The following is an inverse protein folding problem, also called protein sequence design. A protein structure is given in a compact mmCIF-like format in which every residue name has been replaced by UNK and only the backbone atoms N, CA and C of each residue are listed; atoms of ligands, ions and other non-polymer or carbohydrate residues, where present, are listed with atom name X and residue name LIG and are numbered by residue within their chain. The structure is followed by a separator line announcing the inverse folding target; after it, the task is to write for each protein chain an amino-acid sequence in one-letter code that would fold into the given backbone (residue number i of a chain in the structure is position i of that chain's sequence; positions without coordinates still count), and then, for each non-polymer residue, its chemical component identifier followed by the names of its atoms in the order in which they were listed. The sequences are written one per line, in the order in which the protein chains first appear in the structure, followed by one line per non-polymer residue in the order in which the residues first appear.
data_IF_892597720107
#
_entry.id   IF_892597720107
#
_cell.length_a   1.000
_cell.length_b   1.000
_cell.length_c   1.000
_cell.angle_alpha   90.00
_cell.angle_beta   90.00
_cell.angle_gamma   90.00
#
_symmetry.space_group_name_H-M   'P 1'
#
loop_
_entity.id
_entity.type
_entity.pdbx_description
1 polymer ?
#
# COMPACT_ATOMS: atom_id res chain seq x y z
N UNK A 1 29.11 44.38 -2.59
CA UNK A 1 28.77 42.53 -3.05
C UNK A 1 28.66 41.97 -1.89
N UNK A 2 27.35 42.07 -1.42
CA UNK A 2 26.77 41.12 -0.64
C UNK A 2 25.04 40.80 -0.52
N UNK A 3 24.41 41.20 -1.48
CA UNK A 3 23.41 41.02 -1.73
C UNK A 3 22.19 40.19 -2.53
N UNK A 4 23.60 39.34 -3.39
CA UNK A 4 22.84 37.93 -3.92
C UNK A 4 23.07 36.16 -2.80
N UNK A 5 23.69 36.69 -2.33
CA UNK A 5 23.61 34.72 -1.40
C UNK A 5 22.42 35.21 -0.62
N UNK A 6 21.79 35.73 -0.41
CA UNK A 6 20.53 35.87 0.53
C UNK A 6 19.40 34.99 0.30
N UNK A 7 19.10 34.92 -1.42
CA UNK A 7 17.88 34.13 -1.90
C UNK A 7 17.95 33.03 -2.11
N UNK A 8 18.87 31.81 -2.25
CA UNK A 8 18.68 30.69 -2.07
C UNK A 8 18.54 29.86 -1.10
N UNK A 9 18.79 30.45 0.43
CA UNK A 9 18.64 29.88 1.85
C UNK A 9 17.47 30.67 1.72
N UNK A 10 16.81 31.51 1.39
CA UNK A 10 14.91 31.39 1.53
C UNK A 10 14.10 30.88 0.40
N UNK A 11 14.50 30.48 -0.82
CA UNK A 11 14.01 29.44 -1.50
C UNK A 11 13.65 27.94 -1.24
N UNK A 12 15.32 27.78 -0.52
CA UNK A 12 15.52 26.19 0.00
C UNK A 12 14.35 26.15 1.65
N UNK A 13 14.04 27.55 2.48
CA UNK A 13 13.23 27.52 3.71
C UNK A 13 11.53 27.43 2.92
N UNK A 14 11.63 28.34 1.78
CA UNK A 14 10.16 27.94 1.36
C UNK A 14 9.94 26.55 0.59
N UNK A 15 10.85 25.86 0.08
CA UNK A 15 10.81 24.73 -0.76
C UNK A 15 10.84 23.52 0.26
N UNK A 16 11.33 23.72 1.22
CA UNK A 16 11.33 22.57 3.01
C UNK A 16 10.03 22.81 3.14
N UNK A 17 9.23 24.02 3.58
CA UNK A 17 7.91 24.41 4.29
C UNK A 17 6.85 23.77 3.47
N UNK A 18 6.80 23.73 1.56
CA UNK A 18 6.10 23.45 1.19
C UNK A 18 5.81 21.84 0.83
N UNK A 19 7.30 21.50 1.16
CA UNK A 19 7.63 19.59 0.85
C UNK A 19 7.40 18.78 1.77
N UNK A 20 7.32 19.27 3.46
CA UNK A 20 7.42 18.61 4.60
C UNK A 20 5.82 18.28 4.90
N UNK A 21 4.44 18.99 4.79
CA UNK A 21 3.79 18.47 5.02
C UNK A 21 3.12 17.63 4.03
N UNK A 22 3.75 17.05 2.65
CA UNK A 22 2.95 16.22 1.81
C UNK A 22 3.50 14.92 2.34
N UNK A 23 4.34 14.75 3.40
CA UNK A 23 5.14 13.59 3.75
C UNK A 23 4.81 12.66 5.14
N UNK A 24 3.33 14.06 5.63
CA UNK A 24 3.29 13.31 6.66
C UNK A 24 1.50 12.65 5.82
N UNK A 25 1.17 12.81 5.01
CA UNK A 25 -0.30 12.40 4.66
C UNK A 25 -0.42 10.79 4.26
N UNK A 26 0.65 9.86 5.27
CA UNK A 26 0.43 8.44 5.33
C UNK A 26 0.87 8.05 6.95
N UNK A 27 1.27 9.17 8.03
CA UNK A 27 1.62 9.01 9.01
C UNK A 27 0.33 9.09 10.52
N UNK A 28 -0.68 9.63 10.12
CA UNK A 28 -1.63 9.15 11.15
C UNK A 28 -2.30 8.08 11.01
N UNK A 29 -2.81 7.86 12.30
CA UNK A 29 -3.55 6.38 12.77
C UNK A 29 -4.90 6.28 11.75
N UNK A 30 -5.73 7.99 11.44
CA UNK A 30 -6.49 7.86 10.69
C UNK A 30 -6.21 7.23 9.34
N UNK A 31 -5.30 7.91 8.93
CA UNK A 31 -5.18 6.83 7.58
C UNK A 31 -5.25 5.30 6.80
N UNK A 32 -4.21 4.67 7.82
CA UNK A 32 -4.78 3.48 8.18
C UNK A 32 -6.37 2.67 8.48
N UNK A 33 -6.58 3.54 9.35
CA UNK A 33 -8.21 3.41 9.61
C UNK A 33 -9.24 3.45 8.66
N UNK A 34 -9.09 4.31 7.82
CA UNK A 34 -9.96 4.72 6.66
C UNK A 34 -9.94 3.76 5.32
N UNK A 35 -8.18 3.44 5.02
CA UNK A 35 -8.27 2.05 3.79
C UNK A 35 -9.03 0.88 4.76
N UNK A 36 -8.42 0.95 5.96
CA UNK A 36 -9.42 -0.76 6.67
C UNK A 36 -10.56 -0.60 7.17
N UNK A 37 -11.18 0.61 7.46
CA UNK A 37 -12.89 0.58 7.27
C UNK A 37 -13.23 0.47 5.92
N UNK A 38 -12.71 0.94 5.11
CA UNK A 38 -12.88 1.06 3.23
C UNK A 38 -13.04 -1.00 2.73
N UNK A 39 -11.83 -1.81 3.12
CA UNK A 39 -11.52 -2.92 2.88
C UNK A 39 -12.89 -3.61 4.01
N UNK A 40 -13.23 -3.49 5.05
CA UNK A 40 -14.27 -3.82 5.78
C UNK A 40 -15.06 -4.21 5.22
N UNK A 41 -15.75 -3.27 4.68
CA UNK A 41 -16.99 -2.74 3.87
C UNK A 41 -17.11 -4.09 2.38
N UNK A 42 -15.99 -5.26 2.51
CA UNK A 42 -15.90 -5.48 1.54
C UNK A 42 -15.68 -7.20 1.52
N UNK A 43 -15.36 -7.41 3.05
CA UNK A 43 -15.18 -8.71 3.76
C UNK A 43 -16.61 -9.76 3.89
N UNK A 44 -15.92 -11.00 3.74
CA UNK A 44 -17.06 -12.43 4.16
C UNK A 44 -16.82 -12.34 5.47
N UNK A 45 -17.93 -13.32 6.21
CA UNK A 45 -18.19 -13.34 7.37
C UNK A 45 -17.66 -14.45 8.18
N UNK A 46 -16.92 -15.16 7.09
CA UNK A 46 -16.66 -16.69 7.02
C UNK A 46 -15.24 -17.00 7.92
N UNK A 47 -15.12 -17.94 8.78
CA UNK A 47 -13.58 -18.17 9.39
C UNK A 47 -12.52 -17.74 8.16
N UNK A 48 -11.73 -16.56 8.35
CA UNK A 48 -10.83 -16.43 7.18
C UNK A 48 -9.47 -16.90 8.18
N UNK A 49 -8.75 -18.06 7.85
CA UNK A 49 -7.03 -17.81 7.81
C UNK A 49 -6.38 -17.17 7.18
N UNK A 50 -5.14 -16.62 8.22
CA UNK A 50 -4.01 -16.06 7.00
C UNK A 50 -3.67 -16.64 5.60
N UNK A 51 -3.57 -18.13 5.35
CA UNK A 51 -3.81 -18.67 4.70
C UNK A 51 -4.53 -18.55 3.69
N UNK A 52 -6.00 -18.64 3.76
CA UNK A 52 -7.03 -18.08 3.11
C UNK A 52 -6.88 -16.90 2.19
N UNK A 53 -6.42 -16.12 3.22
CA UNK A 53 -6.72 -14.54 2.83
C UNK A 53 -5.05 -14.40 1.36
N UNK A 54 -3.93 -15.22 1.93
CA UNK A 54 -2.90 -15.40 0.70
C UNK A 54 -3.47 -15.84 -0.04
N UNK A 55 -3.96 -17.13 -0.54
CA UNK A 55 -4.82 -17.74 -1.57
C UNK A 55 -5.89 -16.95 -1.80
N UNK A 56 -6.51 -15.93 -1.91
CA UNK A 56 -7.48 -15.23 -2.32
C UNK A 56 -6.68 -14.03 -3.15
N UNK A 57 -5.82 -13.20 -2.73
CA UNK A 57 -4.77 -12.35 -3.07
C UNK A 57 -4.18 -13.17 -4.68
N UNK A 58 -3.17 -14.60 -3.91
CA UNK A 58 -2.48 -15.04 -4.68
C UNK A 58 -3.51 -15.07 -6.23
N UNK A 59 -4.84 -16.09 -5.85
CA UNK A 59 -6.17 -15.99 -6.98
C UNK A 59 -6.02 -14.97 -8.19
N UNK A 60 -5.48 -13.56 -7.56
CA UNK A 60 -5.57 -12.70 -8.42
C UNK A 60 -4.34 -13.06 -10.14
N UNK A 61 -3.31 -13.57 -9.47
CA UNK A 61 -2.81 -14.01 -10.63
C UNK A 61 -3.03 -14.46 -12.41
N UNK A 62 -4.22 -14.97 -12.60
CA UNK A 62 -4.70 -14.90 -13.70
C UNK A 62 -5.27 -13.47 -14.64
N UNK A 63 -5.82 -12.64 -13.78
CA UNK A 63 -6.02 -11.21 -13.87
C UNK A 63 -4.47 -10.20 -14.41
N UNK A 64 -3.24 -10.75 -13.98
CA UNK A 64 -2.45 -10.19 -14.12
C UNK A 64 -1.46 -10.18 -15.69
N UNK A 65 -1.33 -9.17 -16.24
CA UNK A 65 -0.39 -9.20 -17.57
C UNK A 65 0.92 -8.86 -17.15
N UNK A 66 1.92 -9.79 -17.49
CA UNK A 66 2.99 -9.26 -17.20
C UNK A 66 3.81 -8.23 -18.21
N UNK A 67 3.07 -8.46 -19.29
CA UNK A 67 3.50 -7.49 -20.84
C UNK A 67 2.99 -6.37 -20.71
N UNK A 68 1.84 -5.93 -20.43
CA UNK A 68 1.06 -4.61 -20.50
C UNK A 68 1.70 -3.97 -18.89
N UNK A 69 2.02 -5.03 -17.95
CA UNK A 69 2.09 -4.62 -16.48
C UNK A 69 0.90 -4.00 -16.04
N UNK A 70 -0.27 -4.75 -16.46
CA UNK A 70 -1.87 -3.93 -15.56
C UNK A 70 -2.76 -5.42 -15.49
N UNK A 71 -4.07 -4.88 -14.80
CA UNK A 71 -4.63 -5.98 -14.50
C UNK A 71 -5.89 -6.38 -15.80
N UNK A 72 -5.83 -7.22 -15.96
CA UNK A 72 -7.25 -7.50 -17.35
C UNK A 72 -8.48 -8.14 -16.65
N UNK A 73 -9.24 -7.75 -17.86
CA UNK A 73 -10.92 -8.80 -17.58
C UNK A 73 -11.41 -7.67 -16.95
N UNK A 74 -10.80 -6.51 -16.57
CA UNK A 74 -11.34 -5.65 -15.11
C UNK A 74 -11.42 -5.95 -14.17
N UNK A 75 -10.59 -7.10 -13.71
CA UNK A 75 -10.50 -7.70 -12.84
C UNK A 75 -9.36 -6.98 -11.83
N UNK A 76 -9.46 -7.03 -10.33
CA UNK A 76 -8.54 -6.34 -9.12
C UNK A 76 -6.75 -7.58 -9.86
N UNK A 77 -5.92 -7.00 -9.38
CA UNK A 77 -4.48 -7.74 -9.54
C UNK A 77 -3.75 -7.53 -8.44
N UNK A 78 -3.48 -6.19 -7.62
CA UNK A 78 -2.83 -5.46 -7.20
C UNK A 78 -2.53 -6.32 -5.57
N UNK A 79 -3.04 -7.09 -5.27
CA UNK A 79 -2.81 -7.95 -4.28
C UNK A 79 -1.81 -8.88 -4.62
N UNK A 80 -2.04 -9.60 -5.75
CA UNK A 80 -1.22 -10.49 -6.10
C UNK A 80 0.13 -9.63 -6.49
N UNK A 81 0.52 -9.00 -7.07
CA UNK A 81 1.39 -8.07 -7.27
C UNK A 81 2.75 -7.96 -6.23
N UNK A 82 1.55 -7.15 -4.93
CA UNK A 82 2.45 -7.07 -3.81
C UNK A 82 2.44 -8.50 -3.14
N UNK A 83 1.87 -9.30 -3.28
CA UNK A 83 2.55 -10.72 -3.07
C UNK A 83 4.04 -11.19 -3.14
N UNK A 84 3.71 -10.87 -4.75
CA UNK A 84 4.94 -11.27 -5.87
C UNK A 84 6.26 -10.43 -5.34
N UNK A 85 6.25 -8.92 -5.06
CA UNK A 85 6.98 -7.96 -4.78
C UNK A 85 8.67 -8.55 -4.42
N UNK A 86 9.50 -8.08 -5.25
CA UNK A 86 10.58 -9.01 -5.46
C UNK A 86 11.05 -8.29 -4.33
N UNK A 87 11.20 -6.50 -4.16
CA UNK A 87 12.07 -5.70 -3.05
C UNK A 87 11.50 -5.89 -1.85
N UNK A 88 10.19 -6.71 -1.34
CA UNK A 88 9.63 -6.66 -0.48
C UNK A 88 10.19 -7.72 0.83
N UNK A 89 11.07 -7.62 0.99
CA UNK A 89 12.10 -8.60 2.12
C UNK A 89 11.33 -8.94 3.22
N UNK A 90 10.80 -8.09 3.61
CA UNK A 90 10.31 -8.34 5.11
C UNK A 90 8.44 -8.43 5.08
N UNK A 91 8.32 -9.02 6.07
CA UNK A 91 6.95 -9.04 6.16
C UNK A 91 5.80 -9.12 7.52
N UNK A 92 5.41 -8.15 7.96
CA UNK A 92 4.26 -8.43 9.27
C UNK A 92 3.41 -8.71 8.74
N UNK A 93 2.82 -9.71 9.46
CA UNK A 93 1.14 -10.26 9.30
C UNK A 93 0.42 -10.23 10.80
N UNK A 94 -1.21 -9.75 10.47
CA UNK A 94 -1.75 -10.04 11.71
C UNK A 94 -3.11 -10.15 11.22
N UNK A 95 -3.92 -11.12 12.48
CA UNK A 95 -5.57 -11.52 12.30
C UNK A 95 -6.21 -11.13 13.27
N UNK A 96 -7.33 -10.53 13.14
CA UNK A 96 -8.24 -9.94 14.30
C UNK A 96 -9.55 -10.20 14.18
N UNK A 97 -10.01 -10.86 14.94
CA UNK A 97 -11.69 -11.19 15.23
C UNK A 97 -12.58 -9.57 15.40
N UNK A 98 -13.37 -9.41 14.29
CA UNK A 98 -13.79 -8.18 14.71
C UNK A 98 -15.18 -8.43 15.77
N UNK A 99 -15.66 -7.22 16.05
CA UNK A 99 -16.99 -7.86 17.31
C UNK A 99 -17.96 -7.80 16.81
N UNK A 100 -18.32 -7.87 15.56
CA UNK A 100 -19.44 -8.10 14.25
C UNK A 100 -19.04 -9.95 14.29
N UNK A 101 -18.08 -10.44 14.55
CA UNK A 101 -18.25 -11.64 14.43
C UNK A 101 -17.00 -12.02 13.15
N UNK A 102 -16.47 -11.04 12.39
CA UNK A 102 -15.58 -11.19 10.94
C UNK A 102 -14.17 -11.35 11.65
N UNK A 103 -13.61 -11.70 10.41
CA UNK A 103 -12.34 -11.55 10.40
C UNK A 103 -11.71 -10.83 9.29
N UNK A 104 -10.74 -10.28 10.18
CA UNK A 104 -9.78 -9.70 9.38
C UNK A 104 -8.73 -9.76 9.58
N UNK A 105 -7.86 -9.71 8.01
CA UNK A 105 -6.24 -10.89 7.75
C UNK A 105 -5.99 -9.07 7.04
N UNK A 106 -4.37 -9.19 7.36
CA UNK A 106 -3.64 -7.94 7.09
C UNK A 106 -2.15 -8.46 6.90
N UNK A 107 -1.05 -8.25 5.81
CA UNK A 107 0.34 -7.95 5.66
C UNK A 107 0.32 -6.87 5.22
N UNK A 108 2.02 -6.39 5.83
CA UNK A 108 2.35 -5.65 5.90
C UNK A 108 4.30 -5.83 5.07
N UNK A 109 4.35 -5.01 3.95
CA UNK A 109 6.07 -5.57 3.30
C UNK A 109 6.78 -4.45 3.11
N UNK A 110 7.69 -4.78 3.60
CA UNK A 110 8.56 -3.64 3.98
C UNK A 110 10.12 -4.36 2.74
N UNK A 111 10.73 -3.17 2.18
CA UNK A 111 10.15 -2.04 1.61
C UNK A 111 8.74 -2.94 0.85
N UNK A 112 7.61 -1.53 0.84
CA UNK A 112 6.68 -1.68 -0.09
C UNK A 112 6.67 -2.01 -1.19
N UNK A 113 5.49 -2.78 -1.81
CA UNK A 113 5.38 -2.79 -3.40
C UNK A 113 4.49 -2.09 -3.87
N UNK A 114 4.45 -2.23 -5.21
CA UNK A 114 2.97 -2.02 -5.74
C UNK A 114 3.48 0.12 -6.63
N UNK A 115 4.91 -0.35 -6.52
CA UNK A 115 5.30 1.40 -7.34
C UNK A 115 4.99 1.43 -8.51
N UNK A 116 3.96 2.52 -9.31
CA UNK A 116 3.43 2.87 -10.49
C UNK A 116 4.43 2.69 -11.22
N UNK A 117 4.71 2.40 -12.17
CA UNK A 117 5.76 2.03 -13.51
C UNK A 117 6.77 1.01 -13.26
N UNK A 118 6.78 0.24 -11.84
CA UNK A 118 7.31 -1.01 -11.55
C UNK A 118 6.77 -2.37 -11.46
N UNK A 119 7.62 -3.20 -12.06
CA UNK A 119 7.30 -4.84 -12.37
C UNK A 119 7.95 -5.52 -10.97
N UNK A 120 6.71 -6.39 -10.63
CA UNK A 120 6.75 -6.93 -9.34
C UNK A 120 8.06 -8.19 -9.45
N UNK A 121 8.17 -8.23 -10.46
CA UNK A 121 9.47 -9.37 -10.26
C UNK A 121 10.42 -9.00 -11.83
#
# INVERSE_FOLDING_TARGET
MALFKASNVLICFIILAFVLPYCHAQNSQTDYLNTHNSARSQGSGSFMTGTAAVNLWVGENPYYDYNSNSCTGGKECRHYTQVVWKNSIQLGRARVQCTNGWWFVTCNYNPPGNYIGQRPY
#
